data_IF_955731267281
#
_entry.id   IF_955731267281
#
_cell.length_a   1.000
_cell.length_b   1.000
_cell.length_c   1.000
_cell.angle_alpha   90.00
_cell.angle_beta   90.00
_cell.angle_gamma   90.00
#
_symmetry.space_group_name_H-M   'P 1'
#
loop_
_entity.id
_entity.type
_entity.pdbx_description
1 polymer ?
#
# COMPACT_ATOMS: atom_id res chain seq x y z
N UNK A 1 -34.20 -19.51 -3.60
CA UNK A 1 -32.31 -20.13 -4.19
C UNK A 1 -31.58 -19.81 -3.62
N UNK A 2 -30.82 -18.46 -3.02
CA UNK A 2 -29.70 -18.61 -2.16
C UNK A 2 -29.49 -18.50 -1.05
N UNK A 3 -30.70 -18.65 -0.09
CA UNK A 3 -30.71 -19.49 1.56
C UNK A 3 -30.38 -21.17 1.13
N UNK A 4 -30.52 -21.60 0.19
CA UNK A 4 -30.46 -23.07 -0.44
C UNK A 4 -28.65 -23.01 -0.72
N UNK A 5 -28.35 -22.27 -1.46
CA UNK A 5 -26.71 -22.38 -2.01
C UNK A 5 -26.01 -21.89 -0.60
N UNK A 6 -26.21 -20.89 0.31
CA UNK A 6 -25.59 -20.66 1.62
C UNK A 6 -25.69 -22.14 2.65
N UNK A 7 -26.46 -22.47 2.78
CA UNK A 7 -26.73 -23.91 3.14
C UNK A 7 -26.28 -24.79 3.27
N UNK A 8 -25.90 -25.11 1.69
CA UNK A 8 -25.11 -25.91 0.76
C UNK A 8 -24.09 -26.04 1.22
N UNK A 9 -22.92 -24.53 1.42
CA UNK A 9 -21.98 -24.25 1.10
C UNK A 9 -21.21 -24.43 3.06
N UNK A 10 -22.26 -24.22 3.65
CA UNK A 10 -22.44 -24.64 5.02
C UNK A 10 -21.61 -26.19 5.57
N UNK A 11 -23.08 -26.60 4.94
CA UNK A 11 -22.52 -28.08 5.31
C UNK A 11 -21.49 -28.78 4.66
N UNK A 12 -21.13 -27.99 3.45
CA UNK A 12 -20.00 -28.68 2.72
C UNK A 12 -18.43 -28.43 3.56
N UNK A 13 -18.65 -27.49 4.06
CA UNK A 13 -17.34 -26.41 4.80
C UNK A 13 -17.24 -27.43 6.04
N UNK A 14 -18.70 -27.56 7.13
CA UNK A 14 -18.50 -28.53 8.72
C UNK A 14 -17.84 -29.84 7.90
N UNK A 15 -18.62 -29.85 6.67
CA UNK A 15 -17.92 -31.43 6.75
C UNK A 15 -16.05 -31.86 6.34
N UNK A 16 -15.79 -30.54 5.50
CA UNK A 16 -14.55 -30.36 5.14
C UNK A 16 -13.29 -29.70 6.54
N UNK A 17 -13.92 -28.81 7.18
CA UNK A 17 -13.13 -28.79 8.52
C UNK A 17 -13.24 -30.34 9.54
N UNK A 18 -14.31 -30.79 9.65
CA UNK A 18 -14.28 -32.22 10.10
C UNK A 18 -13.14 -33.30 9.81
N UNK A 19 -13.14 -33.09 8.64
CA UNK A 19 -12.20 -34.01 7.74
C UNK A 19 -10.72 -33.38 7.62
N UNK A 20 -10.64 -32.60 7.84
CA UNK A 20 -9.28 -31.36 8.27
C UNK A 20 -8.71 -31.94 9.81
N UNK A 21 -9.58 -31.70 10.40
CA UNK A 21 -9.57 -32.06 12.33
C UNK A 21 -8.83 -34.05 11.88
N UNK A 22 -9.73 -34.30 11.45
CA UNK A 22 -8.95 -35.68 11.47
C UNK A 22 -7.76 -35.92 11.17
N UNK A 23 -7.53 -35.24 9.86
CA UNK A 23 -6.52 -35.49 8.51
C UNK A 23 -4.58 -34.86 9.97
N UNK A 24 -4.81 -33.58 10.27
CA UNK A 24 -4.11 -32.51 11.39
C UNK A 24 -4.39 -33.42 12.53
N UNK A 25 -5.20 -34.30 13.11
CA UNK A 25 -4.95 -35.09 14.41
C UNK A 25 -4.26 -35.86 13.74
N UNK A 26 -4.13 -37.10 12.91
CA UNK A 26 -3.21 -38.19 12.11
C UNK A 26 -2.07 -37.79 11.76
N UNK A 27 -1.69 -36.90 11.23
CA UNK A 27 -0.28 -36.21 11.06
C UNK A 27 0.37 -35.56 12.18
N UNK A 28 0.00 -35.79 13.53
CA UNK A 28 0.99 -34.83 14.55
C UNK A 28 0.86 -33.58 14.09
N UNK A 29 0.16 -32.62 14.16
CA UNK A 29 -0.20 -31.41 13.56
C UNK A 29 1.22 -30.50 13.30
N UNK A 30 1.68 -30.94 12.15
CA UNK A 30 2.88 -30.02 11.73
C UNK A 30 2.07 -28.62 11.66
N UNK A 31 2.63 -27.39 12.74
CA UNK A 31 2.10 -26.28 11.84
C UNK A 31 1.68 -25.39 10.35
N UNK A 32 2.87 -26.73 10.33
CA UNK A 32 2.46 -26.11 8.15
C UNK A 32 1.18 -26.22 7.51
N UNK A 33 0.71 -27.71 8.00
CA UNK A 33 -0.69 -28.58 7.95
C UNK A 33 -1.84 -27.54 8.36
N UNK A 34 -1.82 -27.47 9.31
CA UNK A 34 -2.61 -26.00 10.51
C UNK A 34 -2.56 -24.83 9.75
N UNK A 35 -1.58 -24.21 9.23
CA UNK A 35 -1.73 -22.94 8.58
C UNK A 35 -2.20 -23.27 6.89
N UNK A 36 -1.62 -24.07 6.11
CA UNK A 36 -2.44 -24.38 5.10
C UNK A 36 -3.95 -24.74 5.00
N UNK A 37 -4.52 -25.27 5.92
CA UNK A 37 -6.04 -25.16 6.43
C UNK A 37 -6.70 -24.05 6.10
N UNK A 38 -6.08 -23.43 7.38
CA UNK A 38 -6.40 -21.79 7.79
C UNK A 38 -6.13 -20.98 6.39
N UNK A 39 -5.64 -21.15 5.69
CA UNK A 39 -5.42 -20.20 4.29
C UNK A 39 -6.32 -20.93 3.67
N UNK A 40 -6.60 -21.85 3.05
CA UNK A 40 -7.85 -22.25 2.39
C UNK A 40 -9.19 -22.29 3.32
N UNK A 41 -9.21 -21.95 4.21
CA UNK A 41 -10.61 -21.50 4.59
C UNK A 41 -10.67 -19.89 4.44
N UNK A 42 -9.12 -18.74 5.12
CA UNK A 42 -9.67 -17.79 4.48
C UNK A 42 -9.77 -17.56 2.90
N UNK A 43 -9.31 -18.13 2.08
CA UNK A 43 -9.58 -18.22 0.76
C UNK A 43 -10.89 -18.18 0.37
N UNK A 44 -11.56 -19.20 0.66
CA UNK A 44 -12.84 -19.56 0.40
C UNK A 44 -13.96 -18.40 0.90
N UNK A 45 -13.49 -17.95 2.25
CA UNK A 45 -14.52 -16.55 2.77
C UNK A 45 -14.12 -15.55 2.11
N UNK A 46 -12.72 -15.28 1.46
CA UNK A 46 -13.02 -14.02 0.55
C UNK A 46 -13.34 -14.44 -0.69
N UNK A 47 -14.10 -15.62 -0.93
CA UNK A 47 -14.77 -15.63 -2.13
C UNK A 47 -15.87 -15.45 -2.35
N UNK A 48 -16.64 -14.77 -0.99
CA UNK A 48 -17.82 -14.64 -0.91
C UNK A 48 -18.03 -13.16 -0.46
N UNK A 49 -16.55 -12.38 0.25
CA UNK A 49 -16.89 -11.08 0.28
C UNK A 49 -15.94 -10.21 -0.91
N UNK A 50 -15.37 -10.93 -1.95
CA UNK A 50 -15.06 -10.29 -2.82
C UNK A 50 -15.98 -9.49 -3.44
N UNK A 51 -17.03 -10.24 -3.98
CA UNK A 51 -17.87 -9.98 -4.83
C UNK A 51 -18.65 -8.26 -4.22
N UNK A 52 -18.91 -8.22 -3.21
CA UNK A 52 -19.92 -7.14 -2.35
C UNK A 52 -18.38 -6.20 -2.31
N UNK A 53 -17.21 -6.37 -2.46
CA UNK A 53 -16.24 -5.32 -1.86
C UNK A 53 -16.02 -4.43 -3.30
N UNK A 54 -15.80 -5.33 -3.92
CA UNK A 54 -15.69 -5.19 -5.52
C UNK A 54 -16.83 -4.11 -6.28
N UNK A 55 -18.02 -4.65 -5.89
CA UNK A 55 -19.37 -3.57 -6.49
C UNK A 55 -19.09 -2.16 -5.76
N UNK A 56 -18.11 -1.20 -6.33
CA UNK A 56 -18.74 0.16 -6.11
C UNK A 56 -19.34 0.61 -6.73
N UNK A 57 -20.56 -0.05 -7.43
CA UNK A 57 -22.00 0.28 -7.89
C UNK A 57 -23.29 1.60 -6.84
N UNK A 58 -22.78 0.74 -5.84
CA UNK A 58 -23.40 1.25 -4.60
C UNK A 58 -22.59 2.35 -3.40
N UNK A 59 -21.30 2.75 -4.16
CA UNK A 59 -21.04 3.87 -3.40
C UNK A 59 -22.22 5.61 -4.11
N UNK A 60 -21.86 5.90 -3.23
CA UNK A 60 -22.93 7.64 -3.45
C UNK A 60 -22.42 8.20 -4.93
N UNK A 61 -23.24 8.96 -5.29
CA UNK A 61 -22.48 10.29 -6.49
C UNK A 61 -21.78 10.83 -5.80
N UNK A 62 -21.83 11.73 -4.84
CA UNK A 62 -20.56 12.65 -3.89
C UNK A 62 -18.81 11.63 -3.78
N UNK A 63 -19.39 10.90 -3.21
CA UNK A 63 -18.35 9.48 -2.99
C UNK A 63 -17.60 9.76 -4.52
N UNK A 64 -18.30 8.78 -5.21
CA UNK A 64 -17.75 8.50 -6.90
C UNK A 64 -16.99 10.38 -7.39
N UNK A 65 -17.94 11.15 -7.46
CA UNK A 65 -17.31 12.64 -7.52
C UNK A 65 -16.12 13.04 -7.15
N UNK A 66 -16.30 12.84 -5.83
CA UNK A 66 -15.24 13.24 -4.96
C UNK A 66 -14.02 12.28 -5.24
N UNK A 67 -13.60 10.83 -5.10
CA UNK A 67 -12.57 10.27 -5.98
C UNK A 67 -12.38 10.55 -7.39
N UNK A 68 -13.76 10.98 -8.31
CA UNK A 68 -13.44 10.93 -9.92
C UNK A 68 -13.03 9.69 -10.22
N UNK A 69 -13.90 8.92 -9.85
CA UNK A 69 -13.81 7.05 -10.63
C UNK A 69 -14.85 7.39 -11.90
N UNK A 70 -16.13 8.40 -11.97
CA UNK A 70 -15.83 8.47 -13.65
C UNK A 70 -15.48 9.52 -14.29
N UNK A 71 -14.30 10.00 -14.35
CA UNK A 71 -13.11 10.51 -15.04
C UNK A 71 -13.43 10.35 -16.53
N UNK A 72 -13.39 11.03 -17.57
CA UNK A 72 -12.92 10.87 -19.07
C UNK A 72 -11.25 10.64 -19.03
N UNK A 73 -10.51 10.94 -18.15
CA UNK A 73 -9.30 10.40 -18.33
C UNK A 73 -8.92 8.93 -18.02
N UNK A 74 -9.08 7.84 -18.14
CA UNK A 74 -9.24 6.56 -18.40
C UNK A 74 -8.01 6.26 -17.19
N UNK A 75 -6.88 6.76 -17.07
CA UNK A 75 -5.87 6.28 -16.27
C UNK A 75 -5.86 7.14 -14.92
N UNK A 76 -6.41 7.79 -14.75
CA UNK A 76 -7.41 8.43 -13.43
C UNK A 76 -8.64 7.65 -12.90
N UNK A 77 -9.06 7.77 -14.11
CA UNK A 77 -10.56 6.91 -13.11
C UNK A 77 -10.04 5.40 -12.87
N UNK A 78 -9.04 4.93 -12.80
CA UNK A 78 -8.68 3.62 -12.70
C UNK A 78 -7.89 3.75 -11.56
N UNK A 79 -6.80 4.77 -11.07
CA UNK A 79 -6.15 5.09 -9.72
C UNK A 79 -7.30 5.57 -8.98
N UNK A 80 -8.36 6.18 -9.31
CA UNK A 80 -9.67 6.74 -8.61
C UNK A 80 -9.98 5.43 -8.09
N UNK A 81 -10.24 4.30 -8.77
CA UNK A 81 -11.07 3.24 -8.09
C UNK A 81 -10.81 2.16 -7.27
N UNK A 82 -8.96 2.05 -7.56
CA UNK A 82 -7.70 1.68 -6.67
C UNK A 82 -8.17 2.13 -5.03
N UNK A 83 -7.63 3.60 -5.18
CA UNK A 83 -7.85 4.08 -3.85
C UNK A 83 -9.50 4.38 -3.09
N UNK A 84 -10.49 4.09 -3.91
CA UNK A 84 -12.02 3.28 -3.36
C UNK A 84 -11.57 2.18 -2.86
N UNK A 85 -11.42 0.96 -3.28
CA UNK A 85 -11.06 -0.16 -2.95
C UNK A 85 -10.06 0.31 -1.90
N UNK A 86 -9.25 0.61 -1.71
CA UNK A 86 -8.26 0.57 -0.90
C UNK A 86 -8.74 1.42 0.65
N UNK A 87 -9.86 2.17 0.72
CA UNK A 87 -10.71 2.23 1.94
C UNK A 87 -11.44 1.69 1.99
N UNK A 88 -12.65 0.87 1.15
CA UNK A 88 -13.55 -0.34 1.39
C UNK A 88 -12.45 -1.83 1.90
N UNK A 89 -11.62 -1.92 1.38
CA UNK A 89 -10.24 -2.92 1.89
C UNK A 89 -10.17 -2.54 3.33
N UNK A 90 -10.03 -1.61 3.78
CA UNK A 90 -9.23 -1.15 5.09
C UNK A 90 -10.14 -1.62 6.25
N UNK A 91 -11.54 -0.66 5.63
CA UNK A 91 -12.63 -0.73 6.40
C UNK A 91 -13.32 -1.90 6.75
N UNK A 92 -12.92 -3.11 5.82
CA UNK A 92 -13.29 -4.57 6.45
C UNK A 92 -12.46 -5.21 7.38
N UNK A 93 -11.15 -4.51 7.38
CA UNK A 93 -10.07 -5.01 8.49
C UNK A 93 -9.28 -5.27 7.43
N UNK A 94 -8.94 -5.10 6.54
CA UNK A 94 -7.44 -5.53 5.92
C UNK A 94 -6.22 -4.41 6.11
N UNK A 95 -5.09 -5.13 6.91
CA UNK A 95 -4.41 -4.24 7.31
C UNK A 95 -3.54 -3.50 6.78
N UNK A 96 -2.78 -4.10 5.69
CA UNK A 96 -2.03 -3.85 4.43
C UNK A 96 -2.34 -3.19 3.10
N UNK A 97 -2.47 -2.64 2.35
CA UNK A 97 -2.91 -2.63 1.05
C UNK A 97 -1.58 -1.87 0.23
N UNK A 98 -1.48 -1.81 -0.67
CA UNK A 98 -0.47 -1.77 -1.23
C UNK A 98 -1.10 -0.81 -2.99
N UNK A 99 -0.87 0.07 -3.27
CA UNK A 99 -1.66 0.84 -4.35
C UNK A 99 -0.32 1.21 -5.37
N UNK A 100 -0.13 0.78 -6.60
CA UNK A 100 1.20 1.05 -7.50
C UNK A 100 0.35 1.87 -8.53
N UNK A 101 0.79 3.00 -9.06
CA UNK A 101 0.30 4.30 -10.01
C UNK A 101 1.10 4.05 -11.12
N UNK A 102 0.99 2.72 -12.29
CA UNK A 102 1.96 2.57 -13.14
C UNK A 102 1.29 2.23 -14.32
N UNK A 103 0.41 3.50 -14.70
CA UNK A 103 -0.29 3.58 -15.93
C UNK A 103 0.66 3.47 -17.60
N UNK A 104 -0.19 2.66 -18.49
CA UNK A 104 0.85 2.94 -19.28
C UNK A 104 0.71 4.06 -20.36
N UNK A 105 1.68 4.19 -21.36
CA UNK A 105 1.20 5.11 -22.51
C UNK A 105 1.44 7.14 -22.20
N UNK A 106 1.90 7.08 -20.66
CA UNK A 106 2.19 8.20 -20.50
C UNK A 106 4.22 8.17 -19.73
N UNK A 107 4.61 8.98 -20.00
CA UNK A 107 6.00 9.23 -19.74
C UNK A 107 6.65 9.16 -21.49
N UNK A 108 8.43 9.61 -20.84
CA UNK A 108 9.03 9.87 -22.47
C UNK A 108 10.00 8.68 -22.71
N UNK A 109 10.00 7.44 -21.69
CA UNK A 109 10.45 6.21 -21.95
C UNK A 109 10.21 5.08 -22.46
N UNK A 110 9.03 4.85 -22.86
CA UNK A 110 8.33 3.78 -23.78
C UNK A 110 8.16 2.60 -22.55
N UNK A 111 8.75 2.94 -22.27
CA UNK A 111 9.16 1.65 -20.72
C UNK A 111 7.97 1.26 -19.80
N UNK A 112 7.59 0.67 -19.32
CA UNK A 112 6.59 0.15 -18.04
C UNK A 112 6.70 1.16 -16.74
N UNK A 113 7.42 1.71 -16.79
CA UNK A 113 7.46 2.81 -15.46
C UNK A 113 7.41 4.20 -15.68
N UNK A 114 5.80 4.56 -15.98
CA UNK A 114 5.50 5.94 -16.22
C UNK A 114 6.07 7.50 -15.66
N UNK A 115 6.45 6.67 -14.64
CA UNK A 115 7.25 7.83 -13.57
C UNK A 115 8.90 7.89 -14.09
N UNK A 116 9.82 7.21 -14.41
CA UNK A 116 11.01 7.10 -15.18
C UNK A 116 10.87 7.83 -16.17
N UNK A 117 10.97 9.48 -15.96
CA UNK A 117 11.25 10.39 -16.96
C UNK A 117 12.46 10.89 -16.91
N UNK A 118 12.93 10.24 -17.81
CA UNK A 118 14.80 10.58 -18.71
C UNK A 118 14.44 11.81 -19.30
N UNK A 119 13.52 11.89 -19.94
CA UNK A 119 13.27 13.42 -20.95
C UNK A 119 12.09 13.64 -20.63
N UNK A 120 11.28 14.41 -21.04
CA UNK A 120 10.01 15.34 -21.03
C UNK A 120 9.14 15.52 -19.89
N UNK A 121 10.32 15.41 -18.68
CA UNK A 121 10.24 15.76 -17.16
C UNK A 121 8.61 16.47 -17.07
N UNK A 122 8.58 17.88 -17.50
CA UNK A 122 7.28 18.58 -17.33
C UNK A 122 6.17 17.87 -17.35
N UNK A 123 6.40 17.32 -18.82
CA UNK A 123 5.01 17.01 -19.47
C UNK A 123 4.60 15.42 -18.69
N UNK A 124 5.72 14.55 -18.43
CA UNK A 124 5.39 13.18 -17.91
C UNK A 124 5.17 13.52 -16.57
N UNK A 125 5.57 14.02 -15.67
CA UNK A 125 5.52 14.07 -14.40
C UNK A 125 4.38 14.92 -14.55
N UNK A 126 3.51 15.74 -14.86
CA UNK A 126 2.68 16.84 -14.95
C UNK A 126 1.46 15.33 -15.04
N UNK A 127 1.18 14.99 -16.33
CA UNK A 127 0.54 13.86 -16.67
C UNK A 127 0.00 12.44 -15.68
N UNK A 128 0.88 12.27 -15.05
CA UNK A 128 1.11 11.64 -13.50
C UNK A 128 0.40 12.18 -12.27
N UNK A 129 0.72 13.54 -12.28
CA UNK A 129 0.28 13.90 -10.86
C UNK A 129 -1.26 14.45 -11.31
N UNK A 130 -1.89 14.55 -12.39
CA UNK A 130 -3.01 14.58 -12.82
C UNK A 130 -4.05 13.42 -11.87
N UNK A 131 -2.93 12.02 -12.45
CA UNK A 131 -3.91 10.78 -12.38
C UNK A 131 -3.71 10.68 -10.66
N UNK A 132 -2.72 10.77 -9.46
CA UNK A 132 -3.03 10.52 -8.25
C UNK A 132 -3.34 11.85 -7.00
N UNK A 133 -2.72 13.04 -7.61
CA UNK A 133 -3.19 14.03 -6.56
C UNK A 133 -4.78 13.76 -6.34
N UNK A 134 -5.99 14.45 -7.17
CA UNK A 134 -7.43 14.23 -6.87
C UNK A 134 -7.75 12.86 -5.71
N UNK A 135 -7.50 11.63 -6.09
CA UNK A 135 -7.80 10.07 -6.03
C UNK A 135 -7.24 10.04 -4.35
N UNK A 136 -5.60 10.36 -4.39
CA UNK A 136 -5.31 10.93 -3.09
C UNK A 136 -5.49 11.66 -1.79
N UNK A 137 -5.72 12.64 -2.32
CA UNK A 137 -6.78 13.80 -1.66
C UNK A 137 -8.25 13.07 -1.24
N UNK A 138 -8.75 12.67 -2.41
CA UNK A 138 -10.47 11.76 -1.62
C UNK A 138 -10.18 10.74 -0.69
N UNK A 139 -9.23 10.07 -0.75
CA UNK A 139 -8.75 9.11 -0.50
C UNK A 139 -8.77 9.83 1.25
N UNK A 140 -7.78 10.34 1.35
CA UNK A 140 -7.32 10.97 2.84
C UNK A 140 -8.87 11.59 3.33
N UNK A 141 -9.82 12.24 3.03
CA UNK A 141 -10.88 12.90 3.02
C UNK A 141 -11.63 12.00 3.37
N UNK A 142 -11.73 10.89 2.63
CA UNK A 142 -13.05 10.22 3.03
C UNK A 142 -12.85 9.33 4.27
N UNK A 143 -11.27 9.11 4.57
CA UNK A 143 -10.80 8.37 5.85
C UNK A 143 -10.88 9.51 6.77
N UNK A 144 -10.84 10.29 6.82
CA UNK A 144 -11.14 11.54 7.38
C UNK A 144 -12.32 11.46 8.14
N UNK A 145 -12.89 11.54 7.19
CA UNK A 145 -14.84 12.07 7.20
C UNK A 145 -15.60 10.47 7.90
N UNK A 146 -14.98 9.77 7.73
CA UNK A 146 -15.37 8.10 8.11
C UNK A 146 -14.65 7.78 9.38
N UNK A 147 -14.19 9.03 9.98
CA UNK A 147 -13.38 8.19 11.43
C UNK A 147 -12.17 7.96 11.49
N UNK A 148 -11.53 7.15 10.46
CA UNK A 148 -11.04 6.05 9.94
C UNK A 148 -9.51 6.60 9.89
N UNK A 149 -9.18 7.69 9.57
CA UNK A 149 -7.65 8.45 9.24
C UNK A 149 -6.86 8.69 10.30
N UNK A 150 -7.57 8.28 11.71
CA UNK A 150 -6.45 8.22 12.93
C UNK A 150 -6.18 6.51 13.13
N UNK A 151 -6.94 5.72 12.76
CA UNK A 151 -6.64 4.04 12.83
C UNK A 151 -5.38 3.61 11.77
N UNK A 152 -5.12 4.59 10.41
CA UNK A 152 -5.01 4.07 9.53
C UNK A 152 -4.03 4.88 8.59
N UNK A 153 -2.66 4.48 8.52
CA UNK A 153 -1.50 5.04 8.24
C UNK A 153 -1.57 5.01 6.70
N UNK A 154 -1.42 6.18 5.87
CA UNK A 154 -1.18 6.26 4.72
C UNK A 154 0.44 6.68 4.78
N UNK A 155 0.99 6.10 3.30
CA UNK A 155 2.32 6.14 3.17
C UNK A 155 2.31 6.18 1.86
N UNK A 156 2.97 7.60 1.62
CA UNK A 156 3.42 7.73 -0.14
C UNK A 156 4.80 8.01 -0.28
N UNK A 157 5.64 7.43 -0.89
CA UNK A 157 6.81 7.12 -1.63
C UNK A 157 7.41 6.43 -2.73
N UNK A 158 8.54 6.96 -3.44
CA UNK A 158 9.06 6.54 -4.75
C UNK A 158 9.84 5.35 -4.70
N UNK A 159 10.93 5.07 -5.51
CA UNK A 159 11.61 3.86 -4.80
C UNK A 159 13.32 4.42 -4.55
N UNK A 160 13.46 5.56 -5.09
CA UNK A 160 14.74 6.56 -4.88
C UNK A 160 13.97 8.30 -5.34
N UNK A 161 14.92 8.98 -5.55
CA UNK A 161 14.61 9.99 -6.04
C UNK A 161 15.06 10.41 -7.62
N UNK A 162 15.00 11.91 -7.62
CA UNK A 162 15.81 12.35 -9.00
C UNK A 162 16.97 13.53 -8.83
N UNK A 163 17.64 13.28 -9.64
CA UNK A 163 19.28 14.24 -9.32
C UNK A 163 18.52 15.69 -9.91
N UNK A 164 19.06 16.40 -9.62
CA UNK A 164 18.92 18.21 -9.97
C UNK A 164 19.57 18.42 -11.38
N UNK A 165 20.07 17.83 -11.76
CA UNK A 165 20.32 17.56 -13.29
C UNK A 165 20.44 16.17 -14.18
N UNK A 166 20.75 16.23 -15.67
CA UNK A 166 20.53 15.30 -16.50
C UNK A 166 21.68 15.25 -17.27
N UNK A 167 21.57 13.62 -18.00
CA UNK A 167 22.55 13.81 -18.46
C UNK A 167 22.22 14.05 -20.18
N UNK A 168 21.07 14.10 -19.87
CA UNK A 168 20.55 14.73 -21.46
C UNK A 168 19.04 14.97 -21.43
N UNK A 169 18.44 16.24 -22.65
CA UNK A 169 17.51 16.47 -22.53
C UNK A 169 16.55 16.90 -21.12
N UNK A 170 15.59 17.21 -21.16
CA UNK A 170 14.73 17.96 -20.12
C UNK A 170 14.29 16.87 -19.06
N UNK A 171 14.85 15.23 -18.49
CA UNK A 171 14.17 14.77 -18.09
C UNK A 171 14.82 15.09 -16.60
N UNK A 172 15.36 13.90 -15.85
CA UNK A 172 16.15 13.94 -14.45
C UNK A 172 16.68 12.13 -14.62
N UNK A 173 17.87 12.28 -13.90
CA UNK A 173 18.23 10.74 -13.68
C UNK A 173 18.39 10.70 -12.08
N UNK A 174 17.94 8.72 -12.22
CA UNK A 174 17.97 7.89 -10.59
C UNK A 174 19.00 8.94 -9.51
N UNK A 175 18.38 9.31 -8.17
CA UNK A 175 19.16 9.55 -7.48
C UNK A 175 18.65 8.93 -6.34
N UNK A 176 19.40 7.97 -5.50
CA UNK A 176 19.41 7.61 -4.16
C UNK A 176 19.56 8.14 -2.96
N UNK A 177 20.29 9.32 -3.04
CA UNK A 177 21.09 9.77 -2.09
C UNK A 177 20.15 10.74 -1.66
N UNK A 178 18.64 11.25 -2.26
CA UNK A 178 17.98 12.35 -1.34
C UNK A 178 16.87 12.25 -2.12
N UNK A 179 15.91 11.97 -1.68
CA UNK A 179 14.50 11.25 -2.23
C UNK A 179 13.12 12.11 -0.44
N UNK A 180 11.92 12.43 -0.93
CA UNK A 180 10.94 12.89 -0.47
C UNK A 180 9.76 11.63 0.03
N UNK A 181 9.43 11.45 0.85
CA UNK A 181 8.05 10.73 1.44
C UNK A 181 7.60 11.80 1.38
N UNK A 182 5.98 11.07 2.32
CA UNK A 182 5.33 11.78 3.01
C UNK A 182 4.45 10.43 3.84
N UNK A 183 3.66 11.13 5.47
CA UNK A 183 2.92 9.84 5.82
C UNK A 183 1.73 10.77 6.25
N UNK A 184 0.70 10.30 6.08
CA UNK A 184 -0.73 10.94 6.90
C UNK A 184 -1.79 9.94 7.75
N UNK A 185 -2.27 10.73 8.51
CA UNK A 185 -3.07 9.52 10.42
C UNK A 185 -2.27 8.57 10.51
N UNK A 186 -2.61 7.11 11.61
CA UNK A 186 -1.92 6.78 12.28
C UNK A 186 -1.57 7.00 12.68
N UNK A 187 -1.60 8.09 13.46
CA UNK A 187 -1.13 8.45 14.65
C UNK A 187 0.24 9.49 14.21
N UNK A 188 0.57 9.75 12.86
CA UNK A 188 1.24 10.62 13.04
C UNK A 188 1.26 11.67 12.80
N UNK A 189 2.66 12.98 13.60
CA UNK A 189 2.24 14.43 13.70
C UNK A 189 1.97 15.55 12.15
N UNK A 190 0.87 15.13 12.33
CA UNK A 190 0.75 16.31 10.75
C UNK A 190 2.10 17.63 11.07
N UNK A 191 1.66 18.34 9.54
CA UNK A 191 2.75 19.37 9.22
C UNK A 191 3.62 19.83 9.37
N UNK A 192 4.53 18.98 9.65
CA UNK A 192 5.91 18.37 10.20
C UNK A 192 7.16 18.07 8.77
N UNK A 193 7.96 18.38 8.94
CA UNK A 193 8.64 18.14 7.79
C UNK A 193 9.86 17.81 8.94
N UNK A 194 10.85 16.16 8.35
CA UNK A 194 11.56 15.69 8.99
C UNK A 194 12.85 15.19 7.99
N UNK A 195 13.93 16.03 8.21
CA UNK A 195 15.64 15.88 7.16
C UNK A 195 15.22 16.78 6.53
N UNK A 196 15.85 17.26 5.28
CA UNK A 196 16.24 18.18 4.27
C UNK A 196 17.26 17.52 2.98
N UNK A 197 17.28 17.82 2.02
CA UNK A 197 18.35 17.84 1.40
C UNK A 197 19.68 19.24 1.10
N UNK A 198 20.93 18.77 1.02
CA UNK A 198 21.61 20.01 0.91
C UNK A 198 21.11 21.01 -0.17
N UNK A 199 21.60 22.39 -0.48
CA UNK A 199 21.09 23.73 -0.90
C UNK A 199 20.50 22.85 -2.82
N UNK A 200 21.57 21.91 -3.27
CA UNK A 200 21.30 21.67 -4.45
C UNK A 200 20.00 20.55 -4.48
N UNK A 201 19.50 19.84 -3.44
CA UNK A 201 18.60 18.68 -3.90
C UNK A 201 18.84 17.58 -4.09
N UNK A 202 20.33 17.62 -4.10
CA UNK A 202 21.40 16.45 -4.46
C UNK A 202 21.69 14.79 -3.34
N UNK A 203 21.35 15.52 -1.82
CA UNK A 203 22.06 14.53 -0.84
C UNK A 203 21.18 14.71 0.36
N UNK A 204 20.47 13.91 1.30
CA UNK A 204 19.95 14.27 2.53
C UNK A 204 21.45 14.91 3.24
N UNK A 205 21.21 16.15 3.83
CA UNK A 205 22.16 16.77 4.70
C UNK A 205 21.41 16.99 6.39
N UNK A 206 20.62 17.15 6.60
CA UNK A 206 19.87 16.84 8.26
C UNK A 206 18.83 15.89 8.19
N UNK A 207 18.87 15.67 9.34
CA UNK A 207 18.28 14.46 10.09
C UNK A 207 18.41 12.99 8.98
N UNK A 208 19.54 12.88 8.48
CA UNK A 208 19.64 12.08 7.26
C UNK A 208 18.85 10.53 7.69
N UNK A 209 18.18 10.15 7.44
CA UNK A 209 17.19 8.76 7.22
C UNK A 209 17.07 7.96 6.12
N UNK A 210 16.48 6.72 6.10
CA UNK A 210 17.28 5.63 5.09
C UNK A 210 15.61 5.17 5.17
N UNK A 211 15.57 4.09 4.03
CA UNK A 211 14.08 3.50 3.83
C UNK A 211 14.10 2.56 5.28
N UNK A 212 15.22 2.09 5.78
CA UNK A 212 14.87 1.18 7.08
C UNK A 212 14.21 2.04 7.84
N UNK A 213 14.29 3.24 8.36
CA UNK A 213 14.19 4.10 9.39
C UNK A 213 12.91 4.52 9.17
N UNK A 214 12.27 4.66 7.57
CA UNK A 214 10.70 5.04 7.26
C UNK A 214 10.21 3.47 7.65
N UNK A 215 10.62 2.34 7.50
CA UNK A 215 10.07 1.00 7.53
C UNK A 215 10.10 0.77 8.97
N UNK A 216 10.77 1.27 10.03
CA UNK A 216 10.92 0.55 11.59
C UNK A 216 9.42 1.60 11.69
N UNK A 217 9.86 2.58 11.33
CA UNK A 217 8.48 3.90 11.62
C UNK A 217 7.13 3.35 11.33
N UNK A 218 6.95 2.84 10.19
CA UNK A 218 5.50 2.15 10.03
C UNK A 218 5.36 0.81 10.75
N UNK A 219 6.18 0.20 10.94
CA UNK A 219 6.15 -1.11 11.80
C UNK A 219 6.11 -0.78 13.30
N UNK A 220 6.40 -0.07 13.83
CA UNK A 220 6.26 0.85 14.94
C UNK A 220 4.95 1.21 15.17
N UNK A 221 4.00 1.91 14.43
CA UNK A 221 2.82 2.30 14.19
C UNK A 221 1.67 1.58 13.92
N UNK A 222 2.27 0.20 13.56
CA UNK A 222 1.44 -1.07 12.94
C UNK A 222 1.80 -2.04 14.48
N UNK A 223 2.22 -1.32 15.53
CA UNK A 223 2.50 -2.06 17.51
C UNK A 223 3.26 -3.23 17.12
N UNK A 224 4.50 -3.10 15.89
CA UNK A 224 5.64 -4.13 15.55
C UNK A 224 6.73 -3.48 16.30
N UNK A 225 7.64 -4.48 16.93
CA UNK A 225 9.09 -4.31 17.34
C UNK A 225 9.74 -4.65 16.02
N UNK A 226 10.38 -4.06 15.28
CA UNK A 226 10.99 -4.23 13.54
C UNK A 226 12.13 -4.84 14.24
N UNK A 227 12.75 -4.77 15.38
CA UNK A 227 14.67 -5.69 16.08
C UNK A 227 13.37 -7.06 16.58
N UNK A 228 12.42 -7.10 16.90
CA UNK A 228 12.15 -8.86 17.26
C UNK A 228 11.40 -9.40 16.01
N UNK A 229 10.88 -8.55 15.45
CA UNK A 229 10.39 -9.51 13.73
C UNK A 229 11.56 -9.92 13.14
N UNK A 230 11.56 -10.87 13.42
CA UNK A 230 12.50 -11.90 12.36
C UNK A 230 12.14 -12.97 11.84
N UNK A 231 12.42 -13.29 10.18
CA UNK A 231 12.52 -14.63 9.78
C UNK A 231 13.11 -15.48 9.83
N UNK A 232 12.97 -16.68 9.20
CA UNK A 232 14.72 -17.84 9.04
C UNK A 232 14.28 -18.27 8.03
N UNK A 233 15.83 -17.85 7.24
CA UNK A 233 16.16 -17.86 6.13
C UNK A 233 17.82 -18.17 5.75
N UNK A 234 18.17 -19.24 5.41
CA UNK A 234 19.28 -20.18 5.17
C UNK A 234 19.96 -20.40 6.46
N UNK A 235 19.24 -20.59 7.48
CA UNK A 235 19.89 -20.91 8.95
C UNK A 235 20.33 -19.41 9.44
N UNK A 236 19.60 -17.71 9.05
CA UNK A 236 19.84 -16.76 9.67
C UNK A 236 18.68 -16.41 10.07
N UNK A 237 18.70 -15.80 10.87
CA UNK A 237 17.31 -14.86 12.02
C UNK A 237 17.34 -13.45 10.89
N UNK A 238 16.40 -12.99 10.15
CA UNK A 238 16.93 -11.91 9.35
C UNK A 238 15.83 -11.05 9.81
N UNK A 239 16.06 -9.55 10.24
CA UNK A 239 14.94 -8.55 10.32
C UNK A 239 14.66 -8.10 8.79
N UNK A 240 13.11 -7.15 8.87
CA UNK A 240 12.72 -6.66 7.60
C UNK A 240 13.77 -4.99 7.35
N UNK A 241 14.41 -4.75 8.43
CA UNK A 241 15.18 -3.51 8.78
C UNK A 241 16.43 -3.84 8.57
N UNK A 242 16.85 -5.34 8.68
CA UNK A 242 18.34 -5.57 8.46
C UNK A 242 19.14 -5.23 10.12
N UNK A 243 19.85 -4.84 10.00
CA UNK A 243 20.85 -3.95 11.20
C UNK A 243 20.26 -2.73 11.17
N UNK A 244 19.49 -2.19 10.64
CA UNK A 244 19.37 -0.66 10.63
C UNK A 244 18.37 -0.22 11.00
N UNK A 245 17.63 0.91 10.81
CA UNK A 245 15.97 1.34 11.31
C UNK A 245 16.12 2.01 12.40
N UNK A 246 15.35 3.06 12.64
CA UNK A 246 15.45 4.30 13.47
C UNK A 246 14.19 4.48 13.63
N UNK A 247 13.05 4.22 14.60
CA UNK A 247 11.64 4.84 14.68
C UNK A 247 11.53 6.36 14.54
N UNK A 248 10.94 7.22 14.10
CA UNK A 248 11.11 8.41 13.48
C UNK A 248 10.10 9.32 15.05
N UNK A 249 10.72 9.01 16.59
CA UNK A 249 9.82 9.39 17.57
C UNK A 249 9.43 10.87 17.87
N UNK A 250 9.73 11.80 16.87
CA UNK A 250 9.40 12.94 16.92
C UNK A 250 8.14 13.66 15.90
N UNK A 251 7.98 12.60 14.80
CA UNK A 251 7.26 12.39 14.21
C UNK A 251 5.64 11.06 14.74
N UNK A 252 5.89 10.51 15.05
CA UNK A 252 5.00 9.52 16.17
C UNK A 252 4.54 9.76 17.78
#
# INVERSE_FOLDING_TARGET
>A
HSDLRRQRQMCIRDRIGTLDRRFSERMAAKDAVISSIRNAETAFLMQQAVPELTDISKESESTREMYGIDSKDDNKAQYARQCLMARRLVERGVRFVELSCASYGIGAGGGGNPWDQHGDLKRGHGAMAVQVDGPIAALLKDLKERGMLEETLVVFTGEFGRAPFSQGGHGRDHDPFGFSAWMAGGGVKGGRAHGATDEFGYKAAVDISTVYDLWATVLHQLGIDHEKLTFRWSGRDLRLTDVHGHVWKDLV
#
